data_IF_262389014703
#
_entry.id   IF_262389014703
#
_cell.length_a   1.000
_cell.length_b   1.000
_cell.length_c   1.000
_cell.angle_alpha   90.00
_cell.angle_beta   90.00
_cell.angle_gamma   90.00
#
_symmetry.space_group_name_H-M   'P 1'
#
loop_
_entity.id
_entity.type
_entity.pdbx_description
1 polymer ?
#
# COMPACT_ATOMS: atom_id res chain seq x y z
N UNK A 1 24.35 84.41 23.11
CA UNK A 1 24.23 82.88 23.15
C UNK A 1 23.42 82.30 22.20
N UNK A 2 23.22 81.50 21.11
CA UNK A 2 22.23 81.78 20.39
C UNK A 2 22.17 80.17 20.62
N UNK A 3 20.96 79.32 21.10
CA UNK A 3 20.67 78.03 21.04
C UNK A 3 20.38 77.17 19.74
N UNK A 4 20.98 76.67 19.28
CA UNK A 4 20.49 75.73 18.16
C UNK A 4 19.74 74.73 18.77
N UNK A 5 18.34 74.36 18.41
CA UNK A 5 17.58 73.36 18.20
C UNK A 5 17.40 72.08 17.15
N UNK A 6 18.46 71.21 17.66
CA UNK A 6 18.81 69.73 17.17
C UNK A 6 17.48 69.43 17.12
N UNK A 7 17.18 68.64 15.45
CA UNK A 7 15.81 68.31 15.15
C UNK A 7 16.23 66.18 15.59
N UNK A 8 15.34 65.77 15.58
CA UNK A 8 16.11 64.62 15.89
C UNK A 8 15.80 63.39 14.49
N UNK A 9 16.48 62.74 14.57
CA UNK A 9 17.02 61.61 13.23
C UNK A 9 16.01 60.69 13.72
N UNK A 10 14.79 60.31 12.78
CA UNK A 10 13.89 59.37 12.42
C UNK A 10 15.06 57.80 12.29
N UNK A 11 15.23 57.09 12.86
CA UNK A 11 15.80 55.61 12.55
C UNK A 11 14.72 54.75 11.55
N UNK A 12 15.79 54.64 10.52
CA UNK A 12 15.65 53.40 9.22
C UNK A 12 15.78 52.45 10.22
N UNK A 13 14.02 51.81 9.69
CA UNK A 13 13.90 50.41 10.78
C UNK A 13 14.72 49.90 8.95
N UNK A 14 15.78 48.73 9.31
CA UNK A 14 15.75 47.68 8.89
C UNK A 14 14.95 46.70 8.54
N UNK A 15 14.13 46.83 7.11
CA UNK A 15 13.22 45.70 6.93
C UNK A 15 14.14 44.78 6.39
N UNK A 16 13.99 43.60 7.10
CA UNK A 16 14.71 42.68 7.19
C UNK A 16 14.06 41.67 6.02
N UNK A 17 14.59 41.34 4.85
CA UNK A 17 13.59 40.53 3.77
C UNK A 17 13.34 39.24 4.13
N UNK A 18 11.96 38.73 4.34
CA UNK A 18 11.56 37.62 4.79
C UNK A 18 11.92 36.56 3.70
N UNK A 19 12.31 35.38 4.25
CA UNK A 19 12.93 34.57 3.91
C UNK A 19 12.21 33.84 2.36
N UNK A 20 13.05 34.33 1.40
CA UNK A 20 12.68 32.79 -0.13
C UNK A 20 12.87 31.62 0.48
N UNK A 21 11.40 31.09 0.56
CA UNK A 21 11.44 29.72 1.25
C UNK A 21 11.70 29.25 -0.29
N UNK A 22 12.68 28.49 -1.20
CA UNK A 22 12.76 27.52 -1.67
C UNK A 22 11.74 26.57 -1.95
N UNK A 23 11.32 26.50 -3.73
CA UNK A 23 10.74 25.65 -3.94
C UNK A 23 10.33 24.18 -3.45
N UNK A 24 9.15 24.11 -2.85
CA UNK A 24 9.52 22.99 -2.45
C UNK A 24 8.77 21.88 -3.27
N UNK A 25 9.90 20.81 -3.78
CA UNK A 25 10.75 20.17 -4.50
C UNK A 25 9.51 18.68 -4.13
N UNK A 26 8.54 18.13 -4.88
CA UNK A 26 8.19 17.58 -4.65
C UNK A 26 9.25 15.75 -4.80
N UNK A 27 9.68 14.90 -4.52
CA UNK A 27 10.44 13.95 -4.48
C UNK A 27 10.34 13.12 -3.92
N UNK A 28 11.48 11.76 -4.47
CA UNK A 28 11.64 10.32 -3.39
C UNK A 28 12.00 9.74 -4.53
N UNK A 29 12.86 8.89 -4.07
CA UNK A 29 13.85 7.65 -4.31
C UNK A 29 12.73 6.75 -5.80
N UNK A 30 13.56 6.58 -6.82
CA UNK A 30 12.87 5.56 -7.80
C UNK A 30 12.20 4.29 -7.37
N UNK A 31 13.36 3.63 -6.48
CA UNK A 31 12.59 2.35 -5.74
C UNK A 31 11.60 2.80 -4.81
N UNK A 32 11.40 3.69 -4.49
CA UNK A 32 10.42 3.74 -3.40
C UNK A 32 9.16 3.83 -4.03
N UNK A 33 8.91 4.95 -5.20
CA UNK A 33 7.85 5.02 -6.26
C UNK A 33 7.44 3.02 -6.64
N UNK A 34 8.68 3.09 -7.19
CA UNK A 34 8.64 0.97 -7.50
C UNK A 34 7.89 0.12 -6.26
N UNK A 35 7.97 0.30 -5.25
CA UNK A 35 7.54 -0.54 -4.30
C UNK A 35 6.21 -0.20 -3.94
N UNK A 36 5.93 0.93 -3.46
CA UNK A 36 4.32 1.55 -3.49
C UNK A 36 3.63 1.09 -4.32
N UNK A 37 4.05 1.61 -5.71
CA UNK A 37 3.19 2.04 -7.32
C UNK A 37 2.79 -0.10 -7.42
N UNK A 38 3.86 -1.10 -7.49
CA UNK A 38 4.22 -2.49 -7.50
C UNK A 38 3.29 -3.22 -6.54
N UNK A 39 2.86 -2.41 -5.16
CA UNK A 39 2.32 -3.08 -4.27
C UNK A 39 0.91 -2.91 -4.30
N UNK A 40 0.74 -1.98 -4.37
CA UNK A 40 -0.44 -1.79 -4.63
C UNK A 40 -1.31 -1.85 -5.90
N UNK A 41 -0.47 -2.68 -6.94
CA UNK A 41 -0.79 -2.96 -8.43
C UNK A 41 -1.29 -4.43 -8.11
N UNK A 42 -0.76 -5.39 -7.59
CA UNK A 42 -1.40 -6.03 -6.97
C UNK A 42 -2.71 -6.81 -6.58
N UNK A 43 -3.13 -5.44 -6.32
CA UNK A 43 -4.71 -5.34 -5.49
C UNK A 43 -5.81 -4.89 -6.37
N UNK A 44 -5.36 -4.08 -6.99
CA UNK A 44 -5.99 -3.81 -8.21
C UNK A 44 -7.25 -5.04 -9.41
N UNK A 45 -8.08 -3.98 -9.66
CA UNK A 45 -9.08 -4.98 -10.34
C UNK A 45 -8.27 -5.55 -12.04
N UNK A 46 -8.84 -6.27 -12.81
CA UNK A 46 -7.96 -6.84 -13.99
C UNK A 46 -9.09 -5.64 -14.61
N UNK A 47 -8.27 -5.16 -16.23
CA UNK A 47 -9.45 -4.82 -17.06
C UNK A 47 -10.19 -5.38 -17.43
N UNK A 48 -10.44 -7.04 -17.32
CA UNK A 48 -12.01 -7.35 -17.89
C UNK A 48 -13.08 -7.36 -16.50
N UNK A 49 -12.75 -6.46 -15.59
CA UNK A 49 -13.99 -5.96 -14.71
C UNK A 49 -14.77 -5.06 -15.30
N UNK A 50 -14.23 -4.51 -16.34
CA UNK A 50 -14.79 -3.20 -16.75
C UNK A 50 -15.05 -2.26 -15.37
N UNK A 51 -14.70 -1.96 -14.64
CA UNK A 51 -14.75 -0.99 -13.41
C UNK A 51 -13.57 0.22 -13.06
N UNK A 52 -13.53 1.18 -14.34
CA UNK A 52 -12.10 1.90 -13.89
C UNK A 52 -11.40 2.35 -12.74
N UNK A 53 -12.00 2.38 -11.60
CA UNK A 53 -11.88 3.23 -10.44
C UNK A 53 -11.51 1.89 -9.46
N UNK A 54 -11.81 0.61 -9.97
CA UNK A 54 -10.78 -0.57 -9.45
C UNK A 54 -9.58 -0.90 -9.81
N UNK A 55 -9.27 -0.93 -11.43
CA UNK A 55 -8.17 -0.92 -12.24
C UNK A 55 -7.21 0.15 -11.94
N UNK A 56 -7.98 1.64 -10.91
CA UNK A 56 -7.03 2.20 -10.65
C UNK A 56 -5.79 2.17 -9.06
N UNK A 57 -5.22 3.39 -8.93
CA UNK A 57 -4.17 3.26 -8.16
C UNK A 57 -4.28 4.41 -7.41
N UNK A 58 -4.72 4.27 -6.36
CA UNK A 58 -4.73 5.62 -5.70
C UNK A 58 -3.67 6.26 -4.92
N UNK A 59 -3.27 7.47 -5.59
CA UNK A 59 -1.38 7.84 -4.78
C UNK A 59 -2.16 8.92 -3.47
N UNK A 60 -1.51 9.20 -2.88
CA UNK A 60 -2.09 9.80 -1.76
C UNK A 60 -0.45 10.66 -1.23
N UNK A 61 -0.44 11.48 -1.67
CA UNK A 61 1.07 12.13 -1.32
C UNK A 61 0.81 13.40 -0.32
N UNK A 62 1.79 13.52 0.90
CA UNK A 62 2.08 14.65 1.93
C UNK A 62 2.26 13.99 3.35
N UNK A 63 2.54 14.54 4.19
CA UNK A 63 2.95 14.23 5.67
C UNK A 63 4.16 13.87 5.73
N UNK A 64 5.02 14.03 5.07
CA UNK A 64 6.27 13.39 4.81
C UNK A 64 6.43 11.39 3.76
N UNK A 65 5.29 11.33 3.29
CA UNK A 65 4.85 10.15 2.53
C UNK A 65 4.18 9.87 1.39
N UNK A 66 4.42 8.87 0.59
CA UNK A 66 3.42 8.60 -0.38
C UNK A 66 2.77 7.12 0.11
N UNK A 67 1.18 7.21 -0.45
CA UNK A 67 0.86 5.93 0.35
C UNK A 67 -0.02 5.66 -1.36
N UNK A 68 0.44 4.34 -1.30
CA UNK A 68 -0.53 3.48 -2.88
C UNK A 68 -1.27 3.01 -2.29
N UNK A 69 -2.48 2.65 -2.76
CA UNK A 69 -4.25 1.96 -2.49
C UNK A 69 -4.51 1.41 -3.79
N UNK A 70 -5.01 -0.03 -3.53
CA UNK A 70 -5.41 -0.52 -4.98
C UNK A 70 -6.71 -1.98 -4.09
N UNK A 71 -7.97 -1.83 -4.75
CA UNK A 71 -8.56 -2.69 -4.63
C UNK A 71 -9.03 -3.51 -5.80
N UNK A 72 -10.05 -4.54 -5.65
CA UNK A 72 -10.49 -5.49 -6.46
C UNK A 72 -11.95 -6.03 -5.79
N UNK A 73 -12.93 -5.24 -4.54
CA UNK A 73 -13.41 -5.23 -3.42
C UNK A 73 -13.07 -6.63 -2.95
N UNK A 74 -12.35 -7.79 -3.14
CA UNK A 74 -12.15 -8.64 -2.56
C UNK A 74 -10.93 -8.95 -1.54
N UNK A 75 -9.95 -7.96 -2.12
CA UNK A 75 -8.36 -7.62 -1.35
C UNK A 75 -8.13 -5.91 -1.62
N UNK A 76 -7.76 -5.12 -0.31
CA UNK A 76 -7.36 -4.14 -0.62
C UNK A 76 -5.91 -4.38 -0.05
N UNK A 77 -4.82 -3.46 -0.52
CA UNK A 77 -3.57 -3.31 -0.27
C UNK A 77 -2.71 -2.00 -0.51
N UNK A 78 -2.20 -1.34 0.84
CA UNK A 78 -1.97 -0.10 1.24
C UNK A 78 -0.49 -0.16 1.34
N UNK A 79 0.07 0.63 0.44
CA UNK A 79 2.15 0.57 0.56
C UNK A 79 2.22 1.81 0.91
N UNK A 80 3.09 2.21 2.06
CA UNK A 80 3.73 3.33 2.48
C UNK A 80 5.04 3.98 1.98
N UNK A 81 5.72 4.18 1.70
CA UNK A 81 6.87 5.33 1.04
C UNK A 81 7.13 6.57 1.56
N UNK A 82 8.66 6.99 2.09
CA UNK A 82 9.00 8.03 2.19
C UNK A 82 8.63 8.88 1.20
N UNK A 83 8.27 10.41 1.01
CA UNK A 83 8.07 11.57 0.07
C UNK A 83 8.51 12.62 0.86
N UNK A 84 9.08 13.84 -0.22
CA UNK A 84 9.30 15.02 0.11
C UNK A 84 8.82 15.84 -0.15
N UNK A 85 7.58 16.60 -0.05
CA UNK A 85 7.00 17.65 -0.91
C UNK A 85 5.66 18.08 -0.36
N UNK A 86 4.85 19.13 -1.45
CA UNK A 86 3.40 19.10 -1.37
C UNK A 86 2.74 18.29 -1.12
N UNK A 87 1.19 18.33 -0.49
CA UNK A 87 0.12 17.56 -0.43
C UNK A 87 -0.57 17.18 -1.21
N UNK A 88 -1.04 16.16 -1.84
CA UNK A 88 -1.73 16.11 -3.62
C UNK A 88 -2.45 14.83 -3.13
N UNK A 89 -3.46 14.47 -4.11
CA UNK A 89 -4.34 13.24 -4.26
C UNK A 89 -4.36 13.09 -5.84
N UNK A 90 -4.41 11.74 -6.51
CA UNK A 90 -4.46 11.23 -7.78
C UNK A 90 -5.19 10.27 -7.82
N UNK A 91 -5.53 9.71 -8.88
CA UNK A 91 -6.11 8.37 -9.05
C UNK A 91 -5.50 8.20 -10.89
N UNK A 92 -4.47 7.35 -10.76
CA UNK A 92 -3.74 6.77 -11.51
C UNK A 92 -4.36 5.44 -12.44
N UNK A 93 -4.69 5.84 -13.83
CA UNK A 93 -5.26 4.26 -14.18
C UNK A 93 -4.29 2.76 -14.52
N UNK A 94 -4.92 2.02 -14.32
CA UNK A 94 -3.78 0.89 -14.37
C UNK A 94 -2.93 0.56 -15.24
N UNK A 95 -3.11 1.40 -16.35
CA UNK A 95 -1.99 0.93 -17.59
C UNK A 95 -0.72 2.01 -17.31
N UNK A 96 -1.03 3.67 -16.60
CA UNK A 96 -0.52 4.05 -16.11
C UNK A 96 0.47 4.05 -14.94
N UNK A 97 0.28 3.71 -13.81
CA UNK A 97 1.03 2.42 -12.85
C UNK A 97 1.44 1.50 -13.52
N UNK A 98 1.01 1.10 -14.32
CA UNK A 98 2.32 -0.27 -14.92
C UNK A 98 3.13 0.23 -15.35
N UNK A 99 3.31 1.78 -16.21
CA UNK A 99 4.19 2.16 -17.16
C UNK A 99 4.88 2.50 -15.78
N UNK A 100 4.37 3.51 -14.76
CA UNK A 100 5.45 4.05 -13.89
C UNK A 100 6.24 2.99 -13.15
N UNK A 101 5.51 1.93 -12.50
CA UNK A 101 6.20 0.80 -11.99
C UNK A 101 7.60 0.39 -13.19
N UNK A 102 7.43 -0.07 -14.45
CA UNK A 102 8.63 -0.34 -15.18
C UNK A 102 9.89 0.79 -15.41
N UNK A 103 9.34 1.74 -15.24
CA UNK A 103 10.19 3.42 -15.44
C UNK A 103 10.72 3.35 -14.14
N UNK A 104 10.70 3.17 -12.98
CA UNK A 104 10.82 3.31 -11.72
C UNK A 104 11.89 2.32 -11.40
N UNK A 105 11.56 0.64 -12.05
CA UNK A 105 12.42 -0.11 -11.48
C UNK A 105 13.81 0.34 -11.39
N UNK A 106 14.48 -0.10 -10.43
CA UNK A 106 15.56 0.18 -10.06
C UNK A 106 17.10 -1.04 -10.56
N UNK A 107 17.75 -1.43 -10.63
CA UNK A 107 18.87 -2.08 -10.39
C UNK A 107 19.18 -2.08 -9.00
N UNK A 108 20.02 -2.70 -8.74
CA UNK A 108 20.81 -2.55 -6.94
C UNK A 108 21.92 -1.85 -7.08
N UNK A 109 22.53 -1.60 -8.52
CA UNK A 109 23.82 -0.22 -8.49
C UNK A 109 23.37 1.23 -8.36
N UNK A 110 22.06 1.16 -8.85
CA UNK A 110 21.28 3.11 -9.11
C UNK A 110 20.47 2.83 -8.09
N UNK A 111 19.90 2.24 -7.06
CA UNK A 111 19.01 1.98 -6.24
C UNK A 111 19.02 3.44 -5.45
N UNK A 112 20.01 3.57 -4.80
CA UNK A 112 20.70 4.66 -3.53
C UNK A 112 20.94 6.31 -4.21
N UNK A 113 20.86 6.05 -5.77
CA UNK A 113 21.22 7.48 -6.70
C UNK A 113 20.08 8.08 -7.23
N UNK A 114 19.13 7.10 -7.56
CA UNK A 114 18.13 7.40 -8.87
C UNK A 114 16.78 7.82 -8.02
N UNK A 115 16.43 9.07 -8.49
CA UNK A 115 15.89 10.30 -7.50
C UNK A 115 14.43 10.42 -9.03
N UNK A 116 12.93 10.43 -8.45
CA UNK A 116 12.12 10.84 -9.03
C UNK A 116 11.63 12.71 -8.62
N UNK A 117 11.56 13.37 -9.28
CA UNK A 117 10.89 14.94 -9.22
C UNK A 117 9.55 14.89 -9.45
N UNK A 118 8.19 15.23 -8.67
CA UNK A 118 7.33 14.83 -9.18
C UNK A 118 6.72 16.48 -9.32
N UNK A 119 6.27 16.88 -11.17
CA UNK A 119 5.34 18.05 -11.47
C UNK A 119 4.19 18.16 -11.65
N UNK A 120 3.35 18.61 -10.70
CA UNK A 120 2.26 18.54 -10.56
C UNK A 120 1.43 20.05 -11.23
N UNK A 121 0.36 19.91 -11.77
CA UNK A 121 -0.57 20.68 -12.55
C UNK A 121 -1.59 20.32 -11.89
N UNK A 122 -2.53 21.55 -12.03
CA UNK A 122 -4.27 21.77 -11.32
C UNK A 122 -4.32 20.53 -10.85
N UNK A 123 -3.29 21.22 -9.33
CA UNK A 123 -3.82 20.24 -8.16
C UNK A 123 -4.04 18.93 -8.39
N UNK A 124 -3.05 18.30 -8.99
CA UNK A 124 -2.83 16.87 -9.53
C UNK A 124 -3.87 15.96 -10.49
N UNK A 125 -4.66 17.06 -11.32
CA UNK A 125 -5.26 16.34 -12.27
C UNK A 125 -4.09 16.15 -13.78
N UNK A 126 -2.69 16.97 -13.47
CA UNK A 126 -1.74 16.02 -14.51
C UNK A 126 -0.47 16.40 -13.60
N UNK A 127 -0.15 15.17 -13.69
CA UNK A 127 0.88 14.73 -13.00
C UNK A 127 2.13 14.32 -13.30
N UNK A 128 3.99 15.32 -13.66
CA UNK A 128 5.04 14.41 -14.38
C UNK A 128 5.72 13.72 -13.83
N UNK A 129 6.43 12.84 -13.72
CA UNK A 129 7.25 11.77 -12.94
C UNK A 129 8.69 12.34 -13.77
N UNK A 130 9.57 12.97 -13.36
CA UNK A 130 10.82 12.89 -14.14
C UNK A 130 11.90 12.08 -13.40
N UNK A 131 12.04 11.13 -14.23
CA UNK A 131 13.46 10.16 -13.42
C UNK A 131 15.33 10.90 -13.52
N UNK A 132 15.72 10.97 -12.28
CA UNK A 132 17.36 11.79 -12.82
C UNK A 132 17.79 11.35 -13.54
N UNK A 133 17.70 10.32 -14.31
CA UNK A 133 18.18 9.32 -15.60
C UNK A 133 17.64 10.15 -17.00
N UNK A 134 16.69 10.94 -16.68
CA UNK A 134 16.48 12.21 -17.66
C UNK A 134 15.00 11.44 -18.18
N UNK A 135 14.77 10.57 -17.96
CA UNK A 135 13.36 9.83 -18.60
C UNK A 135 12.50 10.93 -17.36
N UNK A 136 11.17 10.51 -18.46
CA UNK A 136 9.66 11.21 -17.89
C UNK A 136 8.31 10.43 -18.22
N UNK A 137 7.56 10.44 -17.42
CA UNK A 137 6.40 10.36 -18.15
C UNK A 137 5.44 11.31 -17.03
N UNK A 138 4.35 12.11 -17.95
CA UNK A 138 3.04 12.11 -17.76
C UNK A 138 1.89 11.58 -17.72
N UNK A 139 1.10 11.64 -16.75
CA UNK A 139 0.07 10.67 -15.85
C UNK A 139 -1.08 11.95 -15.90
N UNK A 140 -2.23 11.38 -16.56
CA UNK A 140 -3.60 12.03 -16.16
C UNK A 140 -4.23 11.59 -14.74
N UNK A 141 -5.01 12.13 -13.79
CA UNK A 141 -6.06 11.48 -13.00
C UNK A 141 -7.30 11.54 -13.45
N UNK A 142 -7.66 10.42 -13.29
CA UNK A 142 -8.84 9.83 -13.17
C UNK A 142 -9.53 10.72 -12.72
N UNK A 143 -11.34 11.13 -13.06
CA UNK A 143 -12.17 12.06 -12.44
C UNK A 143 -13.10 10.58 -11.63
N UNK A 144 -12.68 9.92 -11.07
CA UNK A 144 -13.09 8.87 -10.28
C UNK A 144 -13.13 8.77 -8.63
N UNK A 145 -13.85 8.63 -8.00
CA UNK A 145 -14.28 8.54 -6.49
C UNK A 145 -13.76 6.88 -5.52
N UNK A 146 -12.33 6.85 -5.20
CA UNK A 146 -12.09 5.43 -4.66
C UNK A 146 -12.65 5.38 -3.26
N UNK A 147 -13.10 4.07 -3.19
CA UNK A 147 -13.87 3.89 -1.64
C UNK A 147 -13.07 4.61 -0.36
N UNK A 148 -13.90 4.85 0.74
CA UNK A 148 -13.33 5.02 1.99
C UNK A 148 -12.94 4.25 2.52
N UNK A 149 -11.92 3.75 2.25
CA UNK A 149 -11.07 2.43 2.60
C UNK A 149 -10.34 2.54 4.06
N UNK A 150 -10.05 3.91 4.53
CA UNK A 150 -9.66 3.85 6.04
C UNK A 150 -10.86 3.37 6.80
N UNK A 151 -11.71 3.60 6.27
CA UNK A 151 -12.94 2.94 7.25
C UNK A 151 -13.52 1.30 7.36
N UNK A 152 -12.49 0.69 6.47
CA UNK A 152 -13.17 -0.94 6.51
C UNK A 152 -11.88 -1.14 7.36
N UNK A 153 -10.69 -0.48 8.10
CA UNK A 153 -10.16 -0.80 9.16
C UNK A 153 -10.47 -0.65 10.40
N UNK A 154 -10.50 -1.71 11.09
CA UNK A 154 -10.80 -1.67 12.38
C UNK A 154 -10.27 -0.49 13.32
N UNK A 155 -10.89 0.12 13.94
CA UNK A 155 -10.04 0.99 14.90
C UNK A 155 -8.96 0.48 15.82
N UNK A 156 -9.45 -0.33 16.45
CA UNK A 156 -9.08 -1.36 17.43
C UNK A 156 -8.75 -2.67 17.63
N UNK A 157 -8.43 -3.09 18.02
CA UNK A 157 -8.22 -5.10 18.09
C UNK A 157 -9.53 -6.11 18.72
N UNK A 158 -10.81 -4.97 19.23
CA UNK A 158 -11.79 -5.01 20.01
C UNK A 158 -12.85 -6.54 19.19
N UNK A 159 -12.48 -6.63 18.17
CA UNK A 159 -12.96 -7.71 16.86
C UNK A 159 -12.24 -8.64 16.71
N UNK A 160 -10.62 -8.71 16.82
CA UNK A 160 -9.93 -9.33 16.52
C UNK A 160 -9.67 -11.12 17.20
N UNK A 161 -9.04 -11.91 16.57
CA UNK A 161 -9.09 -12.93 17.61
C UNK A 161 -10.07 -14.00 18.05
N UNK A 162 -10.02 -15.21 18.83
CA UNK A 162 -10.89 -15.35 18.64
C UNK A 162 -11.51 -16.83 17.41
N UNK A 163 -11.38 -16.40 16.39
CA UNK A 163 -11.65 -17.46 15.35
C UNK A 163 -11.15 -18.77 15.10
N UNK A 164 -11.38 -19.87 15.37
CA UNK A 164 -10.78 -20.91 15.28
C UNK A 164 -10.90 -21.27 13.47
N UNK A 165 -11.83 -20.95 12.85
CA UNK A 165 -11.84 -21.05 11.05
C UNK A 165 -11.56 -19.83 10.64
N UNK A 166 -11.34 -19.69 9.52
CA UNK A 166 -11.48 -18.80 8.08
C UNK A 166 -11.48 -19.51 6.62
N UNK A 167 -12.28 -19.46 5.74
CA UNK A 167 -11.94 -19.62 4.39
C UNK A 167 -11.56 -18.51 3.66
N UNK A 168 -10.58 -18.41 2.77
CA UNK A 168 -9.76 -17.46 2.08
C UNK A 168 -9.79 -18.42 0.61
N UNK A 169 -9.90 -17.13 -0.41
CA UNK A 169 -9.56 -17.62 -1.92
C UNK A 169 -8.47 -17.47 -2.09
N UNK A 170 -7.83 -18.92 -2.65
CA UNK A 170 -5.92 -19.10 -2.31
C UNK A 170 -5.79 -17.67 -3.17
N UNK A 171 -6.26 -17.53 -4.48
CA UNK A 171 -5.33 -16.93 -5.56
C UNK A 171 -5.16 -15.14 -4.72
N UNK A 172 -6.19 -14.80 -4.09
CA UNK A 172 -6.20 -13.60 -3.15
C UNK A 172 -5.18 -13.63 -2.40
N UNK A 173 -5.14 -14.56 -1.33
CA UNK A 173 -4.54 -14.65 -0.45
C UNK A 173 -2.57 -14.54 -1.25
N UNK A 174 -2.70 -15.09 -2.45
CA UNK A 174 -1.18 -15.56 -2.91
C UNK A 174 -0.77 -13.99 -3.83
N UNK A 175 -1.71 -12.79 -3.50
CA UNK A 175 -0.76 -11.12 -3.60
C UNK A 175 -0.09 -10.98 -2.13
N UNK A 176 -0.23 -11.07 -1.43
CA UNK A 176 0.42 -10.96 -0.15
C UNK A 176 1.54 -11.51 0.02
N UNK A 177 1.32 -12.31 -0.49
CA UNK A 177 2.98 -13.31 -0.69
C UNK A 177 3.72 -12.43 -1.85
N UNK A 178 3.55 -11.26 -1.97
CA UNK A 178 4.08 -10.38 -3.71
C UNK A 178 4.52 -9.44 -2.97
N UNK A 179 3.45 -8.73 -2.40
CA UNK A 179 3.58 -7.38 -1.57
C UNK A 179 4.71 -7.28 -0.92
N UNK A 180 5.76 -6.66 -0.84
CA UNK A 180 7.03 -6.48 0.14
C UNK A 180 8.07 -6.78 -0.16
N UNK A 181 8.38 -7.97 -1.54
CA UNK A 181 9.12 -8.89 -1.95
C UNK A 181 10.87 -9.24 -0.98
N UNK A 182 10.89 -7.97 -1.36
CA UNK A 182 12.39 -7.49 -0.58
C UNK A 182 12.43 -7.55 0.90
N UNK A 183 11.40 -7.07 1.80
CA UNK A 183 11.39 -7.05 3.14
C UNK A 183 11.22 -8.67 3.54
N UNK A 184 10.43 -9.27 3.17
CA UNK A 184 9.93 -10.21 2.74
C UNK A 184 10.87 -11.78 3.08
N UNK A 185 11.71 -11.06 1.73
CA UNK A 185 13.09 -12.00 1.66
C UNK A 185 13.95 -12.10 2.73
N UNK A 186 13.71 -10.75 3.43
CA UNK A 186 14.59 -9.87 4.34
C UNK A 186 14.10 -10.59 5.90
N UNK A 187 13.01 -11.16 5.83
CA UNK A 187 12.36 -12.12 7.06
C UNK A 187 11.61 -11.12 7.77
N UNK A 188 11.03 -10.37 6.70
CA UNK A 188 9.52 -9.57 7.11
C UNK A 188 8.59 -10.69 6.89
N UNK A 189 7.45 -11.47 7.99
CA UNK A 189 6.64 -12.50 7.79
C UNK A 189 5.36 -11.31 7.95
N UNK A 190 4.17 -12.01 6.93
CA UNK A 190 3.11 -11.91 6.74
C UNK A 190 1.97 -12.05 7.79
N UNK A 191 1.67 -11.27 8.55
CA UNK A 191 0.93 -11.08 9.93
C UNK A 191 -0.75 -10.87 9.68
N UNK A 192 -1.28 -11.77 10.53
CA UNK A 192 -2.89 -11.88 9.68
C UNK A 192 -3.96 -11.74 11.18
N UNK A 193 -4.43 -10.88 11.13
CA UNK A 193 -5.20 -10.49 11.73
C UNK A 193 -7.03 -11.08 11.23
N UNK A 194 -7.24 -11.96 11.29
CA UNK A 194 -9.12 -12.00 11.24
C UNK A 194 -10.02 -11.12 12.08
N UNK A 195 -11.22 -11.21 11.61
CA UNK A 195 -11.87 -10.19 12.32
C UNK A 195 -13.10 -10.75 12.42
N UNK A 196 -14.32 -10.69 13.74
CA UNK A 196 -15.75 -10.29 13.47
C UNK A 196 -16.55 -9.30 13.17
N UNK A 197 -17.86 -9.54 12.33
CA UNK A 197 -18.26 -8.77 12.43
C UNK A 197 -19.12 -7.76 13.75
N UNK A 198 -19.94 -7.12 13.91
CA UNK A 198 -20.65 -6.45 15.07
C UNK A 198 -21.96 -7.87 15.81
N UNK A 199 -22.56 -8.61 14.57
CA UNK A 199 -23.56 -9.71 14.47
C UNK A 199 -22.79 -11.15 14.29
N UNK A 200 -21.12 -11.53 15.04
CA UNK A 200 -20.39 -12.18 15.28
C UNK A 200 -19.47 -13.34 14.16
N UNK A 201 -20.70 -12.57 12.83
CA UNK A 201 -20.06 -13.26 11.74
C UNK A 201 -18.55 -13.12 11.26
N UNK A 202 -17.86 -14.27 10.08
CA UNK A 202 -16.53 -13.43 9.64
C UNK A 202 -16.33 -12.16 8.83
N UNK A 203 -15.09 -11.01 9.51
CA UNK A 203 -15.46 -9.86 9.01
C UNK A 203 -13.64 -9.90 7.91
N UNK A 204 -13.68 -8.52 7.77
CA UNK A 204 -12.09 -8.48 7.16
C UNK A 204 -11.22 -8.82 7.77
N UNK A 205 -10.17 -9.49 7.17
CA UNK A 205 -8.98 -10.06 7.68
C UNK A 205 -7.72 -8.99 7.34
N UNK A 206 -7.20 -8.33 8.27
CA UNK A 206 -6.18 -7.02 8.04
C UNK A 206 -4.93 -7.72 8.15
N UNK A 207 -3.99 -7.65 6.79
CA UNK A 207 -2.71 -8.30 6.96
C UNK A 207 -1.71 -7.28 6.97
N UNK A 208 -0.98 -7.33 7.66
CA UNK A 208 0.63 -6.70 7.57
C UNK A 208 1.24 -7.52 7.39
N UNK A 209 2.67 -6.64 6.72
CA UNK A 209 4.05 -6.85 6.11
C UNK A 209 4.96 -5.97 6.31
N UNK A 210 5.67 -6.33 7.48
CA UNK A 210 6.61 -5.36 7.61
C UNK A 210 5.75 -3.91 8.60
N UNK A 211 6.66 -2.67 8.44
CA UNK A 211 5.79 -1.70 9.22
C UNK A 211 4.59 -0.64 7.81
N UNK A 212 5.13 -0.76 6.66
CA UNK A 212 5.01 0.23 5.55
C UNK A 212 3.64 -0.61 4.50
N UNK A 213 3.58 -1.65 5.28
CA UNK A 213 2.32 -2.31 4.50
C UNK A 213 0.73 -2.93 5.03
N UNK A 214 -0.05 -2.57 4.43
CA UNK A 214 -0.98 -2.96 5.04
C UNK A 214 -2.09 -3.62 4.04
N UNK A 215 -3.06 -4.39 4.60
CA UNK A 215 -3.87 -4.96 3.32
C UNK A 215 -5.25 -5.49 4.23
N UNK A 216 -6.27 -6.10 3.28
CA UNK A 216 -7.72 -6.04 3.99
C UNK A 216 -7.95 -7.61 2.96
N UNK A 217 -8.54 -8.52 3.10
CA UNK A 217 -8.47 -10.04 2.47
C UNK A 217 -10.05 -10.08 3.54
N UNK A 218 -11.30 -10.10 2.42
CA UNK A 218 -12.53 -10.52 2.63
C UNK A 218 -12.33 -12.26 3.09
N UNK A 219 -13.49 -12.75 3.79
CA UNK A 219 -12.73 -14.27 4.09
C UNK A 219 -14.41 -14.50 2.89
N UNK A 220 -14.11 -15.69 2.78
CA UNK A 220 -15.50 -16.62 2.22
C UNK A 220 -16.20 -17.10 3.56
N UNK A 221 -17.73 -17.25 3.00
CA UNK A 221 -18.71 -17.27 4.11
C UNK A 221 -18.60 -18.96 3.86
N UNK A 222 -18.68 -19.62 5.44
CA UNK A 222 -18.67 -20.86 5.45
C UNK A 222 -20.31 -21.47 4.99
N UNK A 223 -20.09 -22.60 4.60
CA UNK A 223 -21.17 -23.74 3.91
C UNK A 223 -22.39 -23.45 4.81
N UNK A 224 -22.01 -22.92 5.81
CA UNK A 224 -22.74 -22.94 7.17
C UNK A 224 -23.35 -21.77 7.89
N UNK A 225 -23.10 -21.62 9.20
CA UNK A 225 -23.13 -20.29 10.52
C UNK A 225 -21.77 -20.01 10.59
N UNK A 226 -20.59 -21.74 10.94
CA UNK A 226 -19.45 -21.44 11.16
C UNK A 226 -18.23 -22.38 10.52
N UNK A 227 -16.98 -21.99 10.21
CA UNK A 227 -16.02 -23.11 10.13
C UNK A 227 -15.70 -23.99 11.05
N UNK A 228 -15.95 -25.05 11.25
CA UNK A 228 -15.67 -26.36 11.80
C UNK A 228 -14.46 -26.81 11.46
N UNK A 229 -13.08 -26.59 12.00
CA UNK A 229 -12.55 -27.86 11.96
C UNK A 229 -12.62 -29.33 12.04
N UNK A 230 -12.60 -30.09 11.23
CA UNK A 230 -12.74 -32.10 11.23
C UNK A 230 -11.69 -32.41 10.89
N UNK A 231 -10.59 -33.10 11.55
CA UNK A 231 -9.45 -33.75 11.77
C UNK A 231 -9.88 -35.07 10.49
N UNK A 232 -9.34 -35.10 9.57
CA UNK A 232 -9.29 -36.11 8.62
C UNK A 232 -9.25 -37.29 8.92
N UNK A 233 -10.09 -38.40 9.19
CA UNK A 233 -10.27 -39.66 9.50
C UNK A 233 -8.86 -40.38 8.97
N UNK A 234 -8.65 -40.33 7.57
CA UNK A 234 -7.35 -41.02 7.25
C UNK A 234 -5.91 -40.66 8.02
N UNK A 235 -6.11 -39.68 8.87
CA UNK A 235 -4.87 -39.25 9.65
C UNK A 235 -5.20 -40.02 11.31
N UNK A 236 -6.07 -40.91 11.44
CA UNK A 236 -6.61 -41.64 12.64
C UNK A 236 -6.22 -42.81 12.57
N UNK A 237 -6.41 -43.64 11.00
CA UNK A 237 -5.62 -44.70 10.77
C UNK A 237 -4.41 -44.90 10.64
N UNK A 238 -3.89 -45.97 11.68
CA UNK A 238 -3.04 -46.35 12.19
C UNK A 238 -2.63 -47.23 10.66
N UNK A 239 -1.50 -47.04 10.55
CA UNK A 239 -0.56 -47.76 9.11
C UNK A 239 -0.58 -49.25 9.42
N UNK A 240 -2.25 -50.07 8.81
CA UNK A 240 -1.77 -51.54 9.86
C UNK A 240 -0.97 -52.47 8.89
N UNK A 241 0.37 -52.51 9.81
CA UNK A 241 1.00 -53.01 9.50
C UNK A 241 0.41 -54.54 8.60
N UNK A 242 0.97 -54.70 7.52
CA UNK A 242 0.82 -55.95 6.90
C UNK A 242 1.45 -56.94 7.70
N UNK A 243 0.93 -57.58 8.52
CA UNK A 243 0.75 -58.57 9.42
C UNK A 243 0.80 -59.71 8.12
N UNK A 244 1.52 -60.09 7.33
CA UNK A 244 1.42 -61.46 6.58
C UNK A 244 1.56 -62.32 7.26
N UNK A 245 0.33 -62.67 7.78
CA UNK A 245 0.28 -64.55 8.40
C UNK A 245 0.42 -65.74 7.25
N UNK A 246 2.11 -65.81 7.77
CA UNK A 246 2.42 -67.22 7.34
C UNK A 246 2.15 -68.31 8.48
N UNK A 247 0.68 -68.71 8.62
CA UNK A 247 0.33 -69.69 9.55
C UNK A 247 0.72 -70.69 8.59
N UNK A 248 1.80 -71.91 8.91
CA UNK A 248 1.66 -73.09 7.63
C UNK A 248 0.35 -73.80 7.44
N UNK A 249 0.53 -74.64 6.69
CA UNK A 249 0.25 -75.96 5.94
C UNK A 249 1.59 -76.58 5.25
N UNK A 250 2.32 -77.69 5.43
CA UNK A 250 1.75 -79.18 6.00
C UNK A 250 3.10 -79.20 6.70
#
# INVERSE_FOLDING_TARGET
MTAVLETPIAAVEETSIEGVVAPVVNMLKAKALHTAVSDALLFAAPTSAKLPFLEAVRLEFGAGQLVAVATDRFVLGASRVEYSGEAFTMMVAGSDAKALVKMAKTGKRDEGAREVTIEVVDAGAQVTFRFSTGEAITVRGLDVQFPQWRHLLPSDDSRMGGIVGMGYTGPYLGRFTRARADEQASGAHMVVFPSVTSGGKPGPTAIGIGEDFFGLLMPVRPPGDEWTFRRPGWLDAAASAAVSGSAGVS
#
